data_IF_933208103339
#
_entry.id   IF_933208103339
#
_cell.length_a   1.000
_cell.length_b   1.000
_cell.length_c   1.000
_cell.angle_alpha   90.00
_cell.angle_beta   90.00
_cell.angle_gamma   90.00
#
_symmetry.space_group_name_H-M   'P 1'
#
loop_
_entity.id
_entity.type
_entity.pdbx_description
1 polymer ?
#
# COMPACT_ATOMS: atom_id res chain seq x y z
N UNK A 1 10.47 -2.38 -14.34
CA UNK A 1 9.58 -1.17 -14.91
C UNK A 1 8.84 -0.26 -13.58
N UNK A 2 9.25 0.92 -13.47
CA UNK A 2 8.76 1.97 -12.54
C UNK A 2 10.00 2.55 -11.55
N UNK A 3 11.21 1.87 -11.46
CA UNK A 3 12.20 2.36 -10.89
C UNK A 3 12.44 3.14 -10.78
N UNK A 4 12.71 4.20 -11.89
CA UNK A 4 13.44 5.69 -12.10
C UNK A 4 12.42 6.49 -11.94
N UNK A 5 11.16 6.17 -12.03
CA UNK A 5 9.88 6.79 -11.59
C UNK A 5 9.70 6.95 -10.01
N UNK A 6 10.02 5.70 -9.00
CA UNK A 6 10.10 5.87 -7.71
C UNK A 6 11.00 6.44 -7.64
N UNK A 7 12.47 6.54 -7.79
CA UNK A 7 13.41 7.24 -7.88
C UNK A 7 13.71 8.41 -7.78
N UNK A 8 12.60 9.50 -8.49
CA UNK A 8 12.11 10.61 -8.87
C UNK A 8 11.25 11.05 -7.98
N UNK A 9 10.60 10.38 -7.87
CA UNK A 9 9.59 10.35 -7.06
C UNK A 9 10.08 10.94 -5.45
N UNK A 10 10.86 9.85 -4.36
CA UNK A 10 12.09 9.56 -3.67
C UNK A 10 13.02 11.28 -3.12
N UNK A 11 13.35 11.73 -4.56
CA UNK A 11 13.94 12.92 -5.18
C UNK A 11 13.01 13.92 -4.67
N UNK A 12 12.09 14.21 -5.12
CA UNK A 12 11.01 15.09 -5.20
C UNK A 12 10.42 15.18 -3.76
N UNK A 13 11.10 14.17 -2.65
CA UNK A 13 10.06 14.32 -1.39
C UNK A 13 11.61 14.54 -0.13
N UNK A 14 12.64 14.74 -1.01
CA UNK A 14 14.04 15.27 -0.10
C UNK A 14 14.95 14.01 -0.12
N UNK A 15 14.41 12.76 -0.45
CA UNK A 15 14.88 11.45 -0.15
C UNK A 15 16.03 10.76 -0.61
N UNK A 16 17.10 10.86 -0.39
CA UNK A 16 18.32 10.53 -1.32
C UNK A 16 18.59 8.95 -1.73
N UNK A 17 18.05 8.75 -2.52
CA UNK A 17 18.01 7.27 -2.84
C UNK A 17 19.71 6.79 -3.22
N UNK A 18 20.18 5.35 -2.32
CA UNK A 18 21.20 4.91 -2.42
C UNK A 18 21.18 3.46 -3.20
N UNK A 19 21.62 3.13 -4.08
CA UNK A 19 22.18 1.76 -4.48
C UNK A 19 23.33 0.62 -3.39
N UNK A 20 22.66 -0.14 -2.88
CA UNK A 20 23.54 -0.69 -2.14
C UNK A 20 23.10 -2.39 -3.07
N UNK A 21 24.40 -2.74 -3.60
CA UNK A 21 24.35 -3.95 -4.44
C UNK A 21 25.32 -4.96 -4.42
N UNK A 22 25.62 -6.19 -3.96
CA UNK A 22 26.57 -6.99 -4.00
C UNK A 22 27.30 -6.96 -5.65
N UNK A 23 26.34 -6.30 -6.74
CA UNK A 23 26.52 -6.56 -7.99
C UNK A 23 28.00 -5.78 -8.43
N UNK A 24 28.76 -6.36 -9.57
CA UNK A 24 30.11 -5.54 -10.02
C UNK A 24 29.80 -4.45 -10.53
N UNK A 25 30.81 -3.14 -9.95
CA UNK A 25 30.82 -1.58 -10.10
C UNK A 25 30.21 -1.24 -11.13
N UNK A 26 30.58 -1.79 -12.71
CA UNK A 26 30.09 -1.41 -13.70
C UNK A 26 28.73 -1.88 -14.03
N UNK A 27 28.32 -3.04 -13.66
CA UNK A 27 27.04 -3.33 -13.82
C UNK A 27 25.77 -2.38 -12.62
N UNK A 28 26.43 -2.16 -11.74
CA UNK A 28 25.73 -1.31 -10.64
C UNK A 28 25.76 0.00 -11.37
N UNK A 29 26.10 0.64 -11.40
CA UNK A 29 26.48 2.02 -12.27
C UNK A 29 25.23 1.94 -13.60
N UNK A 30 25.59 0.80 -14.49
CA UNK A 30 24.91 1.06 -15.43
C UNK A 30 23.25 1.14 -15.22
N UNK A 31 22.96 -0.15 -14.45
CA UNK A 31 21.45 0.28 -13.71
C UNK A 31 21.41 1.21 -13.06
N UNK A 32 21.87 2.05 -12.00
CA UNK A 32 21.60 3.16 -11.40
C UNK A 32 21.81 4.10 -12.14
N UNK A 33 22.26 4.46 -12.94
CA UNK A 33 22.29 5.58 -14.40
C UNK A 33 20.56 5.63 -14.85
N UNK A 34 20.75 4.37 -15.45
CA UNK A 34 19.32 4.22 -15.75
C UNK A 34 17.65 4.45 -15.02
N UNK A 35 18.19 4.16 -13.69
CA UNK A 35 17.26 4.74 -12.47
C UNK A 35 17.32 6.09 -12.08
N UNK A 36 18.38 6.56 -12.17
CA UNK A 36 18.50 8.22 -11.80
C UNK A 36 18.98 8.04 -10.36
N UNK A 37 19.64 7.34 -9.83
CA UNK A 37 20.38 7.30 -8.70
C UNK A 37 22.05 7.57 -8.82
N UNK A 38 22.42 8.45 -8.07
CA UNK A 38 23.41 9.18 -8.07
C UNK A 38 24.31 8.35 -6.88
N UNK A 39 24.41 7.87 -5.71
CA UNK A 39 25.17 6.91 -5.12
C UNK A 39 24.92 5.57 -5.00
N UNK A 40 26.08 5.26 -5.35
CA UNK A 40 26.02 3.70 -5.86
C UNK A 40 27.47 2.91 -4.92
N UNK A 41 26.64 1.67 -3.94
CA UNK A 41 27.78 0.78 -2.94
C UNK A 41 27.18 -0.34 -4.02
N UNK A 42 28.48 -1.05 -4.73
CA UNK A 42 28.81 -2.11 -5.45
C UNK A 42 29.61 -2.98 -4.80
N UNK A 43 29.73 -3.89 -5.11
CA UNK A 43 30.60 -4.95 -4.64
C UNK A 43 30.46 -5.35 -3.30
N UNK A 44 29.42 -5.30 -2.46
CA UNK A 44 28.69 -5.13 -1.52
C UNK A 44 28.93 -6.66 -0.49
N UNK A 45 29.48 -7.24 -0.27
CA UNK A 45 29.02 -9.11 0.70
C UNK A 45 27.56 -8.59 1.65
N UNK A 46 27.08 -9.50 1.66
CA UNK A 46 25.80 -9.67 2.49
C UNK A 46 26.00 -9.33 4.22
N UNK A 47 27.20 -9.80 4.63
CA UNK A 47 28.01 -9.06 6.03
C UNK A 47 28.25 -7.74 5.87
N UNK A 48 28.60 -7.11 5.02
CA UNK A 48 29.06 -5.71 4.75
C UNK A 48 27.70 -5.05 4.39
N UNK A 49 26.62 -5.63 4.28
CA UNK A 49 25.27 -4.60 4.03
C UNK A 49 25.14 -3.84 4.92
N UNK A 50 24.96 -4.33 6.12
CA UNK A 50 24.67 -3.98 8.16
C UNK A 50 25.79 -2.72 8.28
N UNK A 51 26.97 -2.91 7.53
CA UNK A 51 28.00 -1.90 7.73
C UNK A 51 27.50 -0.44 6.93
N UNK A 52 27.22 -0.96 5.91
CA UNK A 52 26.64 0.27 5.15
C UNK A 52 25.84 1.22 5.39
N UNK A 53 24.69 0.20 6.06
CA UNK A 53 23.53 0.84 6.71
C UNK A 53 24.16 1.81 8.12
N UNK A 54 24.40 1.21 8.80
CA UNK A 54 24.89 1.82 10.12
C UNK A 54 26.13 2.86 9.78
N UNK A 55 26.91 3.07 9.04
CA UNK A 55 27.56 3.99 8.92
C UNK A 55 26.63 5.27 8.02
N UNK A 56 25.55 5.21 7.13
CA UNK A 56 24.77 6.06 6.30
C UNK A 56 23.84 6.34 8.01
N UNK A 57 23.39 5.27 8.71
CA UNK A 57 22.85 6.16 9.92
C UNK A 57 23.13 7.09 10.72
N UNK A 58 24.84 7.11 10.92
CA UNK A 58 25.51 8.25 11.64
C UNK A 58 25.18 9.72 10.95
N UNK A 59 24.80 9.84 9.56
CA UNK A 59 24.53 11.33 9.02
C UNK A 59 23.32 11.68 8.89
N UNK A 60 22.29 10.37 8.34
CA UNK A 60 20.97 10.83 8.45
C UNK A 60 19.78 9.60 8.86
N UNK A 61 18.78 9.93 8.85
CA UNK A 61 17.91 8.56 9.24
C UNK A 61 17.88 8.18 7.67
N UNK A 62 17.69 6.48 7.74
CA UNK A 62 18.55 5.97 6.78
C UNK A 62 17.32 5.05 7.18
N UNK A 63 16.58 4.90 5.69
CA UNK A 63 15.71 3.78 5.46
C UNK A 63 16.48 2.57 4.49
N UNK A 64 15.65 1.04 4.84
CA UNK A 64 16.14 0.11 3.80
C UNK A 64 15.08 -0.40 3.52
N UNK A 65 15.65 -0.95 2.28
CA UNK A 65 14.61 -1.66 0.90
C UNK A 65 15.15 -3.13 0.71
N UNK A 66 14.64 -4.30 1.06
CA UNK A 66 14.83 -5.26 0.10
C UNK A 66 14.24 -6.25 0.60
N UNK A 67 14.11 -7.31 -0.15
CA UNK A 67 13.40 -8.62 -0.61
C UNK A 67 13.99 -9.99 -0.23
N UNK A 68 15.14 -9.78 0.40
CA UNK A 68 15.96 -11.51 0.51
C UNK A 68 16.20 -11.72 2.19
N UNK A 69 16.80 -12.50 2.18
CA UNK A 69 17.12 -13.35 3.46
C UNK A 69 18.44 -12.45 3.97
N UNK A 70 19.08 -12.40 2.86
CA UNK A 70 20.84 -11.48 2.73
C UNK A 70 20.54 -10.04 3.62
N UNK A 71 19.26 -9.62 3.57
CA UNK A 71 19.13 -8.11 3.25
C UNK A 71 18.23 -8.08 4.91
N UNK A 72 17.77 -9.06 5.64
CA UNK A 72 17.32 -9.00 6.84
C UNK A 72 18.23 -8.41 8.43
N UNK A 73 19.49 -8.30 7.99
CA UNK A 73 19.77 -7.80 9.19
C UNK A 73 20.06 -5.97 8.91
N UNK A 74 20.34 -5.62 7.63
CA UNK A 74 19.92 -4.49 7.14
C UNK A 74 18.90 -3.82 7.62
N UNK A 75 18.16 -4.40 6.96
CA UNK A 75 16.44 -3.95 7.21
C UNK A 75 16.39 -4.02 8.64
N UNK A 76 16.22 -5.10 9.71
CA UNK A 76 15.92 -4.47 11.32
C UNK A 76 17.20 -3.79 11.32
N UNK A 77 18.28 -3.36 11.19
CA UNK A 77 19.49 -2.48 11.48
C UNK A 77 18.65 -0.85 11.22
N UNK A 78 18.37 -0.84 10.19
CA UNK A 78 17.96 0.50 9.48
C UNK A 78 17.09 1.45 10.38
N UNK A 79 16.98 2.38 10.53
CA UNK A 79 16.05 3.44 11.40
C UNK A 79 14.43 3.05 10.40
N UNK A 80 14.10 2.54 9.46
CA UNK A 80 13.09 2.08 8.95
C UNK A 80 13.46 1.24 7.83
N UNK A 81 12.74 -0.56 8.47
CA UNK A 81 12.88 -1.38 7.27
C UNK A 81 12.16 -1.46 6.46
N UNK A 82 12.35 -1.65 5.02
CA UNK A 82 11.28 -2.10 4.25
C UNK A 82 10.88 -3.32 4.04
N UNK A 83 10.31 -4.19 3.69
CA UNK A 83 10.36 -5.14 3.02
C UNK A 83 9.55 -4.76 1.28
N UNK A 84 9.95 -5.91 0.52
CA UNK A 84 9.26 -5.84 -0.65
C UNK A 84 8.27 -7.41 -0.82
N UNK A 85 6.87 -7.27 -0.94
CA UNK A 85 5.89 -8.21 -0.77
C UNK A 85 6.15 -9.77 -1.11
N UNK A 86 6.95 -9.60 -2.04
CA UNK A 86 7.58 -10.52 -2.87
C UNK A 86 8.45 -11.31 -2.00
N UNK A 87 9.38 -10.80 -0.67
CA UNK A 87 10.31 -11.05 0.27
C UNK A 87 10.03 -12.44 0.15
N UNK A 88 11.19 -12.80 0.99
CA UNK A 88 11.06 -14.01 2.31
C UNK A 88 10.39 -13.54 3.37
N UNK A 89 9.92 -14.73 3.80
CA UNK A 89 9.34 -14.44 5.07
C UNK A 89 9.98 -14.02 6.55
N UNK A 90 11.60 -14.02 6.24
CA UNK A 90 12.49 -14.02 7.09
C UNK A 90 12.75 -11.80 6.78
N UNK A 91 12.74 -11.67 5.71
CA UNK A 91 12.86 -10.33 5.23
C UNK A 91 12.07 -9.30 5.69
N UNK A 92 10.08 -10.17 5.70
CA UNK A 92 9.07 -9.59 5.89
C UNK A 92 8.94 -9.47 7.83
N UNK A 93 9.58 -10.71 8.15
CA UNK A 93 9.60 -10.49 9.67
C UNK A 93 10.76 -9.56 10.37
N UNK A 94 11.24 -9.21 9.49
CA UNK A 94 12.59 -8.03 9.55
C UNK A 94 12.33 -6.60 9.35
N UNK A 95 11.11 -6.81 9.10
CA UNK A 95 10.89 -4.99 8.42
C UNK A 95 9.96 -4.50 9.02
N UNK A 96 9.93 -2.81 9.06
CA UNK A 96 8.78 -2.36 9.94
C UNK A 96 7.14 -1.57 9.27
N UNK A 97 7.78 -2.16 8.01
CA UNK A 97 7.02 -2.02 6.44
C UNK A 97 7.21 -2.78 5.61
N UNK A 98 5.70 -3.71 5.19
CA UNK A 98 5.97 -5.10 4.09
C UNK A 98 5.22 -4.10 3.04
N UNK A 99 5.42 -3.86 1.86
CA UNK A 99 4.72 -3.07 1.00
C UNK A 99 4.25 -4.41 -0.24
N UNK A 100 2.88 -4.80 -0.03
CA UNK A 100 2.08 -5.74 -1.14
C UNK A 100 2.56 -5.82 -2.47
N UNK A 101 3.32 -6.68 -3.40
CA UNK A 101 4.03 -6.82 -4.19
C UNK A 101 5.23 -5.70 -4.81
N UNK A 102 5.46 -6.34 -5.56
CA UNK A 102 7.18 -5.66 -6.50
C UNK A 102 7.36 -4.18 -6.79
N UNK A 103 6.40 -3.74 -6.51
CA UNK A 103 6.59 -2.26 -7.00
C UNK A 103 7.02 -1.74 -6.24
N UNK A 104 8.18 -0.58 -6.80
CA UNK A 104 9.08 0.33 -6.08
C UNK A 104 8.41 1.74 -5.89
N UNK A 105 7.55 1.88 -6.61
CA UNK A 105 6.79 2.96 -6.30
C UNK A 105 5.93 3.37 -5.09
N UNK A 106 5.65 2.01 -4.75
CA UNK A 106 4.53 1.72 -3.16
C UNK A 106 5.38 2.58 -2.46
N UNK A 107 6.58 2.73 -2.00
CA UNK A 107 7.87 3.43 -0.82
C UNK A 107 7.22 4.83 -1.23
N UNK A 108 7.27 5.92 -2.17
CA UNK A 108 6.41 6.58 -2.21
C UNK A 108 5.29 6.52 -1.85
N UNK A 109 4.22 6.20 -1.94
CA UNK A 109 2.81 5.87 -1.24
C UNK A 109 2.79 5.83 0.21
N UNK A 110 4.03 5.27 0.81
CA UNK A 110 4.14 4.47 2.18
C UNK A 110 4.68 5.89 2.89
N UNK A 111 5.24 6.47 2.58
CA UNK A 111 5.89 8.08 2.67
C UNK A 111 5.10 9.21 2.98
N UNK A 112 3.64 8.81 1.36
CA UNK A 112 3.15 9.93 2.25
C UNK A 112 2.09 9.71 2.71
N UNK A 113 1.42 8.56 2.96
CA UNK A 113 0.73 7.74 3.82
C UNK A 113 0.75 8.14 5.33
N UNK A 114 2.28 7.76 5.28
CA UNK A 114 3.01 8.50 6.81
C UNK A 114 3.32 9.88 6.98
N UNK A 115 3.26 10.65 6.28
CA UNK A 115 3.23 12.12 6.53
C UNK A 115 1.98 12.58 7.05
N UNK A 116 0.67 12.33 6.02
CA UNK A 116 -0.56 12.42 6.34
C UNK A 116 -1.10 11.97 7.52
N UNK A 117 -0.58 10.43 7.99
CA UNK A 117 -0.83 10.10 9.50
C UNK A 117 -0.19 10.94 10.53
N UNK A 118 0.87 11.48 10.55
CA UNK A 118 1.69 11.93 11.60
C UNK A 118 1.45 13.43 11.63
N UNK A 119 0.57 14.20 10.13
CA UNK A 119 -0.35 15.55 10.25
C UNK A 119 -1.61 14.88 10.79
N UNK A 120 -2.22 14.27 10.80
CA UNK A 120 -4.12 13.43 10.99
C UNK A 120 -3.69 13.38 13.09
N UNK A 121 -2.44 12.78 13.21
CA UNK A 121 -2.39 12.63 14.79
C UNK A 121 -1.64 14.15 15.29
N UNK A 122 -1.24 15.11 14.67
CA UNK A 122 -0.42 16.24 15.36
C UNK A 122 -2.33 17.03 15.40
N UNK A 123 -2.86 17.02 14.52
CA UNK A 123 -4.62 17.62 14.68
C UNK A 123 -4.64 17.06 15.74
N UNK A 124 -5.49 15.82 15.95
CA UNK A 124 -6.07 15.47 16.88
C UNK A 124 -5.22 16.06 18.11
N UNK A 125 -4.53 15.61 18.19
CA UNK A 125 -4.08 16.00 19.84
C UNK A 125 -3.52 17.45 20.20
N UNK A 126 -3.79 18.33 19.20
CA UNK A 126 -4.01 19.89 18.69
C UNK A 126 -5.36 20.27 19.44
N UNK A 127 -5.78 19.14 18.90
CA UNK A 127 -7.89 19.77 19.49
C UNK A 127 -8.13 19.03 20.95
N UNK A 128 -7.31 18.50 21.34
CA UNK A 128 -7.31 17.35 22.35
C UNK A 128 -7.40 18.13 23.64
N UNK A 129 -5.84 19.23 23.50
CA UNK A 129 -4.90 19.93 24.35
C UNK A 129 -6.10 21.61 24.33
N UNK A 130 -6.62 21.70 23.39
CA UNK A 130 -7.38 22.72 22.65
C UNK A 130 -8.95 23.29 23.57
N UNK A 131 -9.33 21.96 23.68
CA UNK A 131 -10.46 21.70 24.62
C UNK A 131 -10.28 21.59 26.15
N UNK A 132 -8.91 21.35 26.71
CA UNK A 132 -8.77 21.26 27.87
C UNK A 132 -8.13 22.68 28.86
N UNK A 133 -7.47 22.93 27.67
CA UNK A 133 -6.62 24.68 27.83
C UNK A 133 -7.97 25.60 28.20
N UNK A 134 -9.32 25.11 27.58
CA UNK A 134 -10.37 25.75 27.57
C UNK A 134 -11.53 25.67 28.73
N UNK A 135 -11.89 24.46 28.75
CA UNK A 135 -12.68 24.12 29.87
C UNK A 135 -11.82 23.80 31.30
N UNK A 136 -10.11 23.85 31.38
CA UNK A 136 -9.98 23.97 32.98
C UNK A 136 -10.00 25.26 33.73
N UNK A 137 -9.79 26.62 33.01
CA UNK A 137 -9.86 27.58 33.41
C UNK A 137 -11.52 27.84 34.23
N UNK A 138 -12.02 27.46 32.61
CA UNK A 138 -13.64 27.98 32.82
C UNK A 138 -14.58 26.85 34.13
N UNK A 139 -13.83 25.68 34.28
CA UNK A 139 -14.36 25.02 35.32
C UNK A 139 -13.73 25.42 36.45
N UNK A 140 -12.97 25.54 36.40
CA UNK A 140 -11.98 26.65 37.80
C UNK A 140 -12.71 27.55 38.07
N UNK A 141 -13.40 28.15 37.55
CA UNK A 141 -14.48 29.51 38.06
C UNK A 141 -13.71 30.78 37.38
N UNK A 142 -12.79 30.56 36.37
CA UNK A 142 -12.77 32.07 36.13
C UNK A 142 -13.15 33.32 35.60
N UNK A 143 -15.07 32.62 35.14
CA UNK A 143 -15.51 33.68 34.02
C UNK A 143 -16.73 33.67 35.57
N UNK A 144 -16.62 32.92 36.63
CA UNK A 144 -17.67 32.97 37.67
C UNK A 144 -18.63 34.65 37.86
N UNK A 145 -17.43 35.48 38.22
CA UNK A 145 -18.08 36.81 38.22
C UNK A 145 -18.60 37.33 37.26
N UNK A 146 -18.74 36.82 35.76
CA UNK A 146 -19.40 37.26 34.97
C UNK A 146 -20.69 36.51 34.64
N UNK A 147 -20.76 35.62 35.72
CA UNK A 147 -21.95 34.49 35.59
C UNK A 147 -21.96 33.37 34.92
N UNK A 148 -21.08 33.16 34.10
CA UNK A 148 -20.65 31.84 33.00
C UNK A 148 -19.97 30.80 34.25
N UNK A 149 -20.98 30.01 34.23
CA UNK A 149 -20.10 28.84 34.85
C UNK A 149 -20.26 27.45 34.03
N UNK A 150 -19.20 26.65 34.36
CA UNK A 150 -19.07 25.09 33.45
C UNK A 150 -19.92 23.80 34.58
N UNK A 151 -21.18 23.60 33.77
CA UNK A 151 -21.59 22.84 34.71
C UNK A 151 -21.34 21.43 34.62
N UNK A 152 -21.15 20.28 35.21
CA UNK A 152 -20.75 18.86 34.80
C UNK A 152 -21.39 18.02 33.49
N UNK A 153 -22.91 18.42 33.26
CA UNK A 153 -23.64 18.12 32.39
C UNK A 153 -22.56 18.73 30.73
N UNK A 154 -22.15 20.07 30.75
CA UNK A 154 -21.97 20.60 29.75
C UNK A 154 -19.94 20.00 29.73
N UNK A 155 -19.57 19.95 30.51
CA UNK A 155 -18.63 19.53 30.34
C UNK A 155 -18.66 18.05 29.56
N UNK A 156 -19.16 17.08 30.33
CA UNK A 156 -19.50 15.64 29.51
C UNK A 156 -20.08 15.56 28.33
N UNK A 157 -20.66 17.02 28.13
CA UNK A 157 -21.07 16.78 26.93
C UNK A 157 -20.39 17.16 25.53
N UNK A 158 -19.22 18.33 26.05
CA UNK A 158 -17.92 18.46 25.46
C UNK A 158 -16.65 17.60 25.39
N UNK A 159 -16.85 16.68 26.35
CA UNK A 159 -16.27 15.51 26.26
C UNK A 159 -16.40 14.97 25.15
N UNK A 160 -17.43 14.41 25.04
CA UNK A 160 -18.14 13.52 24.43
C UNK A 160 -18.05 13.85 22.66
N UNK A 161 -18.47 15.65 22.22
CA UNK A 161 -17.96 15.98 21.29
C UNK A 161 -16.63 16.00 20.70
N UNK A 162 -15.59 16.03 21.72
CA UNK A 162 -14.26 15.98 21.52
C UNK A 162 -13.83 14.63 20.71
N UNK A 163 -14.19 13.58 21.39
CA UNK A 163 -14.17 12.59 20.96
C UNK A 163 -14.51 11.85 19.37
N UNK A 164 -15.91 12.71 19.05
CA UNK A 164 -16.45 12.21 17.91
C UNK A 164 -15.38 13.42 16.88
N UNK A 165 -15.03 14.15 16.96
CA UNK A 165 -13.85 15.13 16.39
C UNK A 165 -12.98 14.21 16.09
N UNK A 166 -12.50 13.92 16.92
CA UNK A 166 -11.14 12.70 16.63
C UNK A 166 -11.24 11.57 15.55
N UNK A 167 -12.60 11.19 16.26
CA UNK A 167 -13.16 9.93 15.37
C UNK A 167 -13.02 10.02 14.16
N UNK A 168 -13.87 11.47 13.91
CA UNK A 168 -13.78 11.74 12.67
C UNK A 168 -12.98 12.36 11.88
N UNK A 169 -12.34 13.08 12.43
CA UNK A 169 -10.76 13.68 11.13
C UNK A 169 -9.76 12.21 11.70
N UNK A 170 -9.52 11.28 12.15
CA UNK A 170 -9.41 9.86 12.18
C UNK A 170 -9.78 9.03 10.70
N UNK A 171 -11.15 9.17 10.71
CA UNK A 171 -11.66 8.54 9.33
C UNK A 171 -11.43 9.23 8.18
N UNK A 172 -10.95 10.41 8.08
CA UNK A 172 -10.49 11.36 7.09
C UNK A 172 -9.14 10.45 6.28
N UNK A 173 -7.97 9.82 6.84
CA UNK A 173 -7.54 9.57 6.52
C UNK A 173 -7.80 8.03 5.83
N UNK A 174 -8.87 7.35 5.61
CA UNK A 174 -9.36 6.31 5.04
C UNK A 174 -9.74 6.97 3.62
N UNK A 175 -9.97 8.28 3.28
CA UNK A 175 -10.44 8.75 1.68
C UNK A 175 -8.74 9.00 1.22
N UNK A 176 -7.80 8.73 1.91
CA UNK A 176 -6.09 9.48 1.48
C UNK A 176 -5.86 8.30 0.27
N UNK A 177 -5.90 9.11 -0.64
CA UNK A 177 -5.37 8.85 -2.15
C UNK A 177 -3.72 9.56 -1.98
N UNK A 178 -2.96 8.54 -2.97
CA UNK A 178 -1.53 8.46 -3.25
C UNK A 178 -1.49 9.85 -4.27
N UNK A 179 -0.54 10.28 -4.13
CA UNK A 179 -0.36 11.60 -5.31
C UNK A 179 0.25 11.32 -6.11
N UNK A 180 0.41 9.97 -6.65
CA UNK A 180 0.86 9.18 -7.95
C UNK A 180 -0.04 8.75 -8.77
N UNK A 181 0.09 10.09 -9.74
CA UNK A 181 -1.17 9.94 -10.77
C UNK A 181 -0.83 8.35 -11.69
N UNK A 182 0.01 7.80 -11.26
CA UNK A 182 0.06 6.34 -12.13
C UNK A 182 0.51 5.09 -11.44
N UNK A 183 -0.16 5.35 -9.88
CA UNK A 183 -0.42 4.56 -9.09
C UNK A 183 -1.64 3.96 -9.19
N UNK A 184 -2.25 5.15 -10.03
CA UNK A 184 -4.13 4.75 -10.22
C UNK A 184 -3.90 4.24 -11.35
N UNK A 185 -3.20 3.77 -11.95
CA UNK A 185 -3.26 2.78 -13.45
C UNK A 185 -2.44 1.48 -13.62
N UNK A 186 -1.70 1.41 -11.87
CA UNK A 186 -1.12 0.33 -12.04
C UNK A 186 -2.59 -0.90 -10.64
N UNK A 187 -3.02 -0.03 -10.07
CA UNK A 187 -4.21 -0.64 -9.11
C UNK A 187 -5.49 -0.44 -10.16
N UNK A 188 -5.26 0.42 -11.48
CA UNK A 188 -6.80 0.41 -12.84
C UNK A 188 -5.74 0.05 -14.37
N UNK A 189 -4.37 0.03 -14.62
CA UNK A 189 -3.82 0.08 -15.51
C UNK A 189 -2.68 -1.05 -15.71
N UNK A 190 -2.73 -2.25 -14.58
CA UNK A 190 -1.85 -3.32 -14.84
C UNK A 190 -2.90 -4.00 -15.94
N UNK A 191 -2.94 -3.96 -17.01
CA UNK A 191 -3.76 -4.39 -18.58
C UNK A 191 -4.77 -4.22 -18.56
N UNK A 192 -5.37 -3.90 -19.67
CA UNK A 192 -6.77 -3.44 -20.35
C UNK A 192 -7.45 -4.74 -19.60
N UNK A 193 -7.60 -5.07 -18.74
CA UNK A 193 -7.87 -6.67 -18.29
C UNK A 193 -9.79 -6.20 -17.88
N UNK A 194 -10.59 -6.05 -18.83
CA UNK A 194 -11.71 -5.70 -18.76
C UNK A 194 -12.82 -6.63 -17.94
N UNK A 195 -13.15 -6.19 -16.24
CA UNK A 195 -13.68 -7.10 -16.01
C UNK A 195 -14.99 -7.89 -16.41
N UNK A 196 -15.13 -9.34 -16.69
CA UNK A 196 -16.17 -9.37 -17.33
C UNK A 196 -17.27 -10.25 -16.58
N UNK A 197 -18.27 -10.17 -16.66
CA UNK A 197 -19.11 -11.03 -16.23
C UNK A 197 -20.11 -11.75 -16.83
N UNK A 198 -19.68 -13.17 -17.20
CA UNK A 198 -20.21 -14.23 -17.90
C UNK A 198 -21.36 -14.65 -16.77
N UNK A 199 -22.74 -14.52 -17.74
CA UNK A 199 -23.63 -15.85 -17.19
C UNK A 199 -24.03 -16.66 -17.55
N UNK A 200 -24.02 -17.54 -16.83
CA UNK A 200 -23.72 -19.54 -17.42
C UNK A 200 -25.01 -20.27 -17.03
N UNK A 201 -25.95 -20.65 -18.15
CA UNK A 201 -26.67 -21.90 -18.02
C UNK A 201 -26.32 -23.12 -17.72
N UNK A 202 -26.73 -23.69 -17.28
CA UNK A 202 -26.62 -25.54 -17.38
C UNK A 202 -25.38 -26.10 -15.99
N UNK A 203 -25.03 -24.94 -14.56
CA UNK A 203 -24.71 -25.13 -13.59
C UNK A 203 -25.69 -25.82 -12.44
N UNK A 204 -25.14 -26.87 -12.26
CA UNK A 204 -26.11 -27.34 -10.84
C UNK A 204 -25.74 -28.09 -9.47
N UNK A 205 -24.16 -27.73 -10.16
CA UNK A 205 -23.59 -28.47 -8.83
C UNK A 205 -21.50 -27.85 -9.15
N UNK A 206 -21.15 -27.78 -7.80
CA UNK A 206 -19.99 -27.11 -7.50
C UNK A 206 -18.66 -28.22 -8.69
N UNK A 207 -19.10 -29.65 -8.95
CA UNK A 207 -18.34 -29.73 -10.31
C UNK A 207 -17.94 -29.22 -11.57
N UNK A 208 -19.56 -28.73 -11.67
CA UNK A 208 -20.05 -27.91 -12.67
C UNK A 208 -19.01 -26.76 -12.80
N UNK A 209 -19.18 -26.05 -11.51
CA UNK A 209 -18.45 -24.42 -11.48
C UNK A 209 -17.06 -24.89 -11.82
N UNK A 210 -16.19 -25.55 -11.28
CA UNK A 210 -14.96 -25.70 -11.13
C UNK A 210 -14.57 -25.98 -12.45
N UNK A 211 -15.43 -26.99 -13.66
CA UNK A 211 -14.55 -27.36 -14.80
C UNK A 211 -15.10 -26.05 -15.74
N UNK A 212 -16.16 -25.21 -15.25
CA UNK A 212 -16.29 -24.43 -16.27
C UNK A 212 -15.36 -23.10 -15.90
N UNK A 213 -14.63 -22.85 -14.21
CA UNK A 213 -13.52 -21.77 -13.94
C UNK A 213 -12.49 -22.05 -14.70
N UNK A 214 -12.02 -23.86 -14.45
CA UNK A 214 -10.66 -24.60 -14.91
C UNK A 214 -10.56 -24.18 -16.67
N UNK A 215 -12.05 -24.31 -16.95
CA UNK A 215 -11.68 -24.26 -18.74
C UNK A 215 -11.30 -22.43 -19.08
N UNK A 216 -11.87 -21.91 -18.44
CA UNK A 216 -11.51 -20.26 -18.81
C UNK A 216 -10.03 -20.15 -18.02
N UNK A 217 -9.77 -20.81 -17.28
CA UNK A 217 -8.17 -20.40 -16.24
C UNK A 217 -7.15 -21.02 -17.18
N UNK A 218 -8.01 -22.12 -18.00
CA UNK A 218 -6.43 -22.60 -19.18
C UNK A 218 -6.15 -21.70 -20.11
N UNK A 219 -6.90 -20.46 -20.51
CA UNK A 219 -6.67 -19.57 -21.47
C UNK A 219 -5.44 -18.64 -21.12
N UNK A 220 -4.82 -18.44 -21.60
CA UNK A 220 -3.46 -17.56 -21.09
C UNK A 220 -4.04 -15.67 -21.17
N UNK A 221 -3.77 -15.53 -20.22
CA UNK A 221 -4.11 -14.20 -19.63
C UNK A 221 -5.69 -13.75 -19.10
N UNK A 222 -6.28 -15.00 -18.79
CA UNK A 222 -7.50 -15.11 -17.88
C UNK A 222 -7.45 -15.61 -16.45
N UNK A 223 -7.88 -14.70 -15.46
CA UNK A 223 -8.26 -15.25 -14.43
C UNK A 223 -9.68 -15.36 -14.25
N UNK A 224 -10.41 -16.08 -14.13
CA UNK A 224 -11.70 -16.33 -13.65
C UNK A 224 -12.17 -17.46 -12.55
N UNK A 225 -13.27 -16.21 -11.67
CA UNK A 225 -13.77 -17.13 -10.68
C UNK A 225 -14.90 -17.10 -11.16
N UNK A 226 -15.85 -18.42 -10.38
CA UNK A 226 -17.26 -18.94 -10.59
C UNK A 226 -18.06 -18.76 -9.78
N UNK A 227 -19.04 -18.16 -9.32
CA UNK A 227 -20.12 -17.98 -7.96
C UNK A 227 -21.60 -18.88 -8.87
N UNK A 228 -21.05 -20.31 -8.20
CA UNK A 228 -22.29 -21.28 -8.38
C UNK A 228 -23.67 -20.72 -7.95
N UNK A 229 -23.75 -19.89 -6.64
CA UNK A 229 -25.30 -19.53 -6.22
C UNK A 229 -25.90 -18.67 -7.40
N UNK A 230 -24.86 -17.48 -7.68
CA UNK A 230 -25.31 -16.41 -8.68
C UNK A 230 -26.06 -17.16 -9.88
N UNK A 231 -25.04 -18.28 -10.87
CA UNK A 231 -24.99 -18.67 -11.77
C UNK A 231 -24.01 -17.92 -12.93
N UNK A 232 -23.14 -17.11 -12.17
CA UNK A 232 -22.11 -15.93 -13.15
C UNK A 232 -20.70 -16.67 -13.04
N UNK A 233 -19.75 -16.17 -13.75
CA UNK A 233 -18.13 -16.27 -14.04
C UNK A 233 -17.86 -14.64 -13.97
N UNK A 234 -16.89 -14.41 -13.24
CA UNK A 234 -16.06 -13.26 -13.31
C UNK A 234 -15.12 -13.36 -13.69
N UNK A 235 -14.22 -13.00 -14.34
CA UNK A 235 -13.44 -12.88 -15.48
C UNK A 235 -12.38 -11.26 -15.29
N UNK A 236 -11.41 -11.71 -15.30
CA UNK A 236 -10.28 -10.44 -15.18
C UNK A 236 -9.51 -11.00 -16.68
N UNK A 237 -9.56 -10.27 -18.06
CA UNK A 237 -9.30 -10.89 -18.98
C UNK A 237 -9.30 -9.75 -20.22
N UNK A 238 -8.33 -9.09 -21.21
CA UNK A 238 -8.67 -8.57 -22.44
C UNK A 238 -8.88 -9.49 -23.72
N UNK A 239 -8.67 -10.70 -23.48
CA UNK A 239 -9.45 -11.76 -24.44
C UNK A 239 -10.64 -11.21 -25.04
N UNK A 240 -10.70 -11.38 -26.60
CA UNK A 240 -12.32 -11.29 -26.99
C UNK A 240 -13.70 -12.14 -26.38
N UNK A 241 -14.64 -11.83 -26.11
CA UNK A 241 -15.60 -12.11 -25.68
C UNK A 241 -15.95 -13.92 -26.20
N UNK A 242 -15.97 -13.60 -27.83
CA UNK A 242 -15.96 -14.82 -28.72
C UNK A 242 -15.05 -16.28 -27.94
N UNK A 243 -13.72 -16.07 -27.63
CA UNK A 243 -12.70 -16.59 -26.96
C UNK A 243 -13.66 -17.68 -25.67
N UNK A 244 -13.51 -16.33 -24.76
CA UNK A 244 -14.57 -16.96 -23.60
C UNK A 244 -15.68 -17.66 -23.65
N UNK A 245 -16.72 -17.56 -24.81
CA UNK A 245 -17.99 -18.43 -24.71
C UNK A 245 -17.57 -19.50 -25.76
N UNK A 246 -17.09 -19.31 -26.37
CA UNK A 246 -16.36 -20.88 -27.30
C UNK A 246 -15.25 -21.85 -25.89
N UNK A 247 -14.75 -21.38 -24.96
CA UNK A 247 -14.16 -22.12 -23.91
C UNK A 247 -15.53 -22.47 -22.97
N UNK A 248 -16.37 -21.77 -22.27
CA UNK A 248 -17.39 -22.43 -21.88
C UNK A 248 -18.34 -23.53 -22.71
N UNK A 249 -18.79 -23.05 -24.12
CA UNK A 249 -19.30 -24.21 -24.57
C UNK A 249 -18.73 -25.14 -24.86
N UNK A 250 -17.57 -25.84 -25.02
CA UNK A 250 -16.37 -26.76 -25.23
C UNK A 250 -16.39 -27.12 -23.71
N UNK A 251 -16.64 -26.39 -22.25
CA UNK A 251 -17.07 -27.53 -21.29
C UNK A 251 -18.50 -27.74 -21.11
N UNK A 252 -19.13 -27.44 -22.03
CA UNK A 252 -20.37 -28.38 -22.22
C UNK A 252 -21.89 -27.38 -21.50
N UNK A 253 -21.05 -26.08 -21.23
CA UNK A 253 -22.37 -24.85 -20.53
C UNK A 253 -22.66 -24.26 -21.88
N UNK A 254 -23.53 -23.13 -21.51
CA UNK A 254 -24.19 -21.90 -22.26
C UNK A 254 -23.79 -20.63 -21.87
N UNK A 255 -23.19 -19.92 -22.11
CA UNK A 255 -23.35 -18.20 -22.04
C UNK A 255 -24.64 -18.08 -22.32
N UNK A 256 -25.50 -16.79 -20.96
CA UNK A 256 -26.78 -16.28 -21.58
C UNK A 256 -25.95 -14.81 -21.98
N UNK A 257 -25.70 -14.07 -21.50
CA UNK A 257 -25.07 -13.08 -21.35
C UNK A 257 -23.81 -12.49 -21.42
N UNK A 258 -22.81 -11.66 -21.52
CA UNK A 258 -21.70 -11.14 -21.08
C UNK A 258 -22.24 -9.28 -20.72
N UNK A 259 -21.63 -8.61 -19.60
CA UNK A 259 -21.43 -7.90 -18.94
C UNK A 259 -20.38 -7.30 -18.82
#
# INVERSE_FOLDING_TARGET
EGSAEAVEGLKARGILPVMLTGDAEGAARAIAKQAGIEKVIAEVLPEDKLGAVVESKKSAVTAMAGDGINDSPALKEADVGIAMGNGTDVAIDSADVVLVGGDLRAVNSAVDLSKATVRNIKENLFWAFFYNLLCIPLAAGVLYAAGVMLTPMYGALAMSLSSVFVVANALRLMRFRPKNKKENAVNGEGENNMEKTLFIEGMSCSHCSARVENALNAIEGVEARVDLKKKRASVVTDVPDDVLVKAVEDAGYKVKKIK
#
